data_IF_969876412247
#
_entry.id   IF_969876412247
#
_cell.length_a   1.000
_cell.length_b   1.000
_cell.length_c   1.000
_cell.angle_alpha   90.00
_cell.angle_beta   90.00
_cell.angle_gamma   90.00
#
_symmetry.space_group_name_H-M   'P 1'
#
loop_
_entity.id
_entity.type
_entity.pdbx_description
1 polymer ?
#
# COMPACT_ATOMS: atom_id res chain seq x y z
N UNK A 1 -66.85 50.51 -33.42
CA UNK A 1 -65.65 49.04 -33.81
C UNK A 1 -65.86 48.53 -32.68
N UNK A 2 -66.09 47.50 -32.30
CA UNK A 2 -65.59 46.08 -32.45
C UNK A 2 -64.26 46.10 -31.77
N UNK A 3 -64.23 45.87 -30.05
CA UNK A 3 -64.29 44.48 -30.24
C UNK A 3 -62.81 43.54 -30.33
N UNK A 4 -61.55 43.52 -29.66
CA UNK A 4 -61.69 41.75 -28.83
C UNK A 4 -60.15 41.99 -28.23
N UNK A 5 -60.43 41.55 -27.06
CA UNK A 5 -59.17 41.01 -26.26
C UNK A 5 -58.13 39.84 -26.97
N UNK A 6 -56.81 40.04 -26.51
CA UNK A 6 -56.36 39.04 -27.55
C UNK A 6 -55.55 38.23 -25.89
N UNK A 7 -55.70 36.97 -25.85
CA UNK A 7 -55.37 35.76 -25.37
C UNK A 7 -53.78 35.61 -25.22
N UNK A 8 -52.92 35.57 -24.52
CA UNK A 8 -51.97 35.17 -24.55
C UNK A 8 -52.14 33.68 -24.36
N UNK A 9 -51.65 33.17 -24.99
CA UNK A 9 -51.75 31.02 -25.00
C UNK A 9 -50.08 30.49 -25.00
N UNK A 10 -50.01 30.28 -23.61
CA UNK A 10 -48.47 29.63 -22.95
C UNK A 10 -48.55 28.69 -23.86
N UNK A 11 -47.90 28.37 -24.88
CA UNK A 11 -47.35 26.70 -25.63
C UNK A 11 -46.06 26.39 -24.30
N UNK A 12 -46.53 24.80 -24.21
CA UNK A 12 -45.96 24.43 -23.28
C UNK A 12 -44.73 23.45 -24.39
N UNK A 13 -43.77 24.37 -24.63
CA UNK A 13 -42.47 23.75 -25.44
C UNK A 13 -41.59 22.48 -24.47
N UNK A 14 -42.02 21.25 -24.75
CA UNK A 14 -40.84 19.98 -24.20
C UNK A 14 -40.07 19.83 -25.20
N UNK A 15 -38.67 20.61 -25.36
CA UNK A 15 -37.92 20.28 -25.93
C UNK A 15 -36.87 19.10 -25.22
N UNK A 16 -37.04 18.12 -25.94
CA UNK A 16 -36.93 16.87 -25.37
C UNK A 16 -34.99 17.24 -25.62
N UNK A 17 -34.26 17.66 -25.21
CA UNK A 17 -32.45 17.81 -25.14
C UNK A 17 -32.31 15.97 -24.98
N UNK A 18 -32.05 14.96 -25.68
CA UNK A 18 -31.34 13.81 -25.72
C UNK A 18 -29.77 14.60 -24.79
N UNK A 19 -29.30 14.19 -23.29
CA UNK A 19 -28.44 13.82 -23.03
C UNK A 19 -27.52 12.89 -23.64
N UNK A 20 -26.49 13.43 -24.03
CA UNK A 20 -24.98 12.06 -23.90
C UNK A 20 -24.93 11.36 -23.05
N UNK A 21 -24.84 10.58 -23.28
CA UNK A 21 -24.14 9.54 -22.06
C UNK A 21 -22.72 9.79 -22.01
N UNK A 22 -22.46 10.82 -20.84
CA UNK A 22 -20.88 10.52 -20.91
C UNK A 22 -20.03 8.88 -20.64
N UNK A 23 -19.75 8.25 -21.27
CA UNK A 23 -18.93 6.82 -21.10
C UNK A 23 -18.05 7.28 -20.14
N UNK A 24 -18.25 7.20 -18.55
CA UNK A 24 -17.25 7.37 -17.62
C UNK A 24 -16.16 6.51 -17.97
N UNK A 25 -14.66 7.22 -18.84
CA UNK A 25 -13.60 6.76 -19.26
C UNK A 25 -12.65 7.58 -18.62
N UNK A 26 -12.04 7.40 -17.88
CA UNK A 26 -10.74 7.61 -17.03
C UNK A 26 -10.72 7.71 -15.24
N UNK A 27 -10.75 6.45 -15.25
CA UNK A 27 -10.40 6.36 -13.83
C UNK A 27 -8.30 6.89 -13.36
N UNK A 28 -8.55 8.02 -13.16
CA UNK A 28 -7.59 9.11 -12.74
C UNK A 28 -7.44 8.05 -11.37
N UNK A 29 -7.02 7.05 -11.39
CA UNK A 29 -6.43 6.53 -10.14
C UNK A 29 -5.44 6.96 -9.10
N UNK A 30 -6.37 8.24 -8.29
CA UNK A 30 -5.67 8.66 -7.07
C UNK A 30 -4.98 7.68 -6.35
N UNK A 31 -3.59 7.67 -5.91
CA UNK A 31 -2.98 6.63 -5.40
C UNK A 31 -3.67 6.65 -4.07
N UNK A 32 -3.87 5.19 -3.78
CA UNK A 32 -4.66 4.44 -2.34
C UNK A 32 -3.77 5.34 -1.77
N UNK A 33 -4.16 5.58 -0.69
CA UNK A 33 -3.38 5.64 0.88
C UNK A 33 -2.36 4.96 1.51
N UNK A 34 -2.39 3.66 0.94
CA UNK A 34 -1.29 2.72 1.05
C UNK A 34 -0.15 2.84 0.06
N UNK A 35 -0.12 3.29 -1.26
CA UNK A 35 0.44 3.35 -2.03
C UNK A 35 1.48 4.33 -2.05
N UNK A 36 0.36 5.83 -0.80
CA UNK A 36 1.08 6.80 -0.68
C UNK A 36 2.27 6.28 0.91
N UNK A 37 1.65 5.91 1.61
CA UNK A 37 2.41 5.06 2.02
C UNK A 37 3.69 4.83 1.69
N UNK A 38 4.20 3.57 1.15
CA UNK A 38 5.08 2.83 0.31
C UNK A 38 5.88 4.22 -0.75
N UNK A 39 5.44 5.00 -1.15
CA UNK A 39 5.88 5.94 -2.56
C UNK A 39 6.98 6.72 -1.28
N UNK A 40 6.23 7.42 -0.10
CA UNK A 40 6.73 8.57 0.69
C UNK A 40 7.21 7.94 1.89
N UNK A 41 7.64 6.53 1.97
CA UNK A 41 8.49 5.91 2.89
C UNK A 41 9.97 6.56 3.09
N UNK A 42 10.44 6.64 4.37
CA UNK A 42 11.79 6.81 4.48
C UNK A 42 12.80 6.05 3.66
N UNK A 43 12.48 4.49 3.26
CA UNK A 43 13.70 4.25 2.79
C UNK A 43 12.22 3.35 1.51
N UNK A 44 12.42 4.22 0.53
CA UNK A 44 11.40 4.23 -0.96
C UNK A 44 11.92 3.61 -2.16
N UNK A 45 13.51 2.92 -1.92
CA UNK A 45 14.17 2.89 -2.93
C UNK A 45 15.53 2.23 -2.47
N UNK A 46 16.13 1.83 -3.33
CA UNK A 46 17.65 1.73 -3.44
C UNK A 46 18.68 2.34 -2.93
N UNK A 47 18.61 3.18 -3.39
CA UNK A 47 19.55 4.83 -3.04
C UNK A 47 19.28 5.06 -1.93
N UNK A 48 18.22 5.05 -1.50
CA UNK A 48 17.66 5.62 0.15
C UNK A 48 17.96 4.23 0.89
N UNK A 49 17.96 3.32 0.70
CA UNK A 49 18.14 2.07 1.78
C UNK A 49 20.03 2.16 1.76
N UNK A 50 20.66 2.32 0.35
CA UNK A 50 21.81 2.36 0.72
C UNK A 50 22.48 3.34 1.81
N UNK A 51 21.95 4.77 1.54
CA UNK A 51 22.36 6.05 2.12
C UNK A 51 21.44 5.63 3.66
N UNK A 52 21.01 4.63 4.11
CA UNK A 52 20.50 4.87 5.32
C UNK A 52 21.44 3.54 6.51
N UNK A 53 21.72 2.65 5.21
CA UNK A 53 22.63 1.54 5.71
C UNK A 53 24.29 2.06 5.96
N UNK A 54 24.31 3.48 5.08
CA UNK A 54 25.51 3.89 5.59
C UNK A 54 25.62 5.09 6.79
N UNK A 55 24.19 5.37 7.05
CA UNK A 55 24.27 6.23 8.12
C UNK A 55 23.36 5.42 9.23
N UNK A 56 23.42 4.70 9.44
CA UNK A 56 23.23 3.05 10.52
C UNK A 56 22.55 3.89 11.82
N UNK A 57 21.88 4.66 12.47
CA UNK A 57 21.83 4.35 13.41
C UNK A 57 21.80 3.64 14.79
N UNK A 58 22.37 3.01 15.74
CA UNK A 58 22.06 1.87 16.69
C UNK A 58 20.13 2.39 17.35
N UNK A 59 19.63 3.14 16.97
CA UNK A 59 18.34 3.73 17.39
C UNK A 59 17.47 3.20 16.54
N UNK A 60 18.00 2.46 14.90
CA UNK A 60 17.27 2.33 13.91
C UNK A 60 16.71 0.92 14.20
N UNK A 61 15.30 0.75 13.26
CA UNK A 61 14.13 -0.14 13.29
C UNK A 61 15.01 -1.52 13.13
N UNK A 62 16.22 -1.50 12.14
CA UNK A 62 16.92 -2.62 11.49
C UNK A 62 18.15 -3.22 12.57
N UNK A 63 17.81 -2.46 13.62
CA UNK A 63 19.55 -3.23 14.59
C UNK A 63 18.35 -4.15 15.72
N UNK A 64 17.21 -4.01 15.09
CA UNK A 64 15.83 -4.85 16.51
C UNK A 64 16.25 -6.53 16.06
N UNK A 65 16.98 -6.78 14.06
CA UNK A 65 17.34 -7.77 14.11
C UNK A 65 18.72 -8.33 14.45
N UNK A 66 19.17 -9.19 14.63
CA UNK A 66 20.51 -9.96 14.64
C UNK A 66 21.94 -9.58 12.90
N UNK A 67 22.84 -8.95 13.06
CA UNK A 67 23.50 -9.17 12.38
C UNK A 67 23.44 -9.88 11.01
N UNK A 68 23.21 -11.38 11.15
CA UNK A 68 22.44 -12.28 10.08
C UNK A 68 21.17 -11.88 9.66
N UNK A 69 20.60 -11.99 10.12
CA UNK A 69 18.60 -11.96 9.99
C UNK A 69 18.55 -10.35 9.08
N UNK A 70 19.31 -9.21 9.86
CA UNK A 70 18.98 -8.33 8.90
C UNK A 70 19.69 -8.04 7.62
N UNK A 71 20.74 -8.88 7.24
CA UNK A 71 21.52 -9.06 5.97
C UNK A 71 20.59 -9.57 5.31
N UNK A 72 20.46 -11.12 5.73
CA UNK A 72 18.92 -11.47 4.85
C UNK A 72 17.58 -10.74 4.65
N UNK A 73 17.31 -9.78 5.25
CA UNK A 73 16.51 -9.16 5.57
C UNK A 73 16.48 -7.78 4.08
N UNK A 74 17.36 -7.14 4.51
CA UNK A 74 17.93 -6.25 3.56
C UNK A 74 17.88 -6.64 2.13
N UNK A 75 19.06 -7.98 1.92
CA UNK A 75 19.24 -8.35 0.85
C UNK A 75 18.17 -9.06 -0.38
N UNK A 76 16.77 -9.04 0.48
CA UNK A 76 15.29 -9.44 0.01
C UNK A 76 14.85 -8.80 -0.61
N UNK A 77 15.18 -7.12 -0.12
CA UNK A 77 14.41 -6.04 -0.87
C UNK A 77 14.40 -6.03 -2.18
N UNK A 78 13.15 -5.63 -2.94
CA UNK A 78 12.77 -5.48 -4.19
C UNK A 78 12.10 -4.17 -4.27
N UNK A 79 12.34 -3.20 -4.78
CA UNK A 79 11.98 -1.69 -4.75
C UNK A 79 11.26 -2.10 -6.57
N UNK A 80 9.89 -1.29 -6.64
CA UNK A 80 10.13 -0.77 -7.97
C UNK A 80 9.50 1.08 -8.01
N UNK A 81 8.95 1.64 -8.65
CA UNK A 81 8.71 2.76 -8.96
C UNK A 81 7.74 3.48 -8.42
N UNK A 82 7.08 2.75 -7.00
CA UNK A 82 6.49 3.35 -5.87
C UNK A 82 6.60 2.96 -5.01
N UNK A 83 8.27 2.11 -4.37
CA UNK A 83 8.37 1.73 -3.32
C UNK A 83 9.01 0.34 -3.31
N UNK A 84 8.40 -0.17 -2.12
CA UNK A 84 8.66 -1.04 -1.29
C UNK A 84 7.87 -1.87 -2.59
N UNK A 85 8.32 -3.40 -3.04
CA UNK A 85 7.38 -4.20 -4.02
C UNK A 85 7.42 -5.70 -3.68
N UNK A 86 8.47 -6.22 -2.88
CA UNK A 86 8.33 -7.15 -2.14
C UNK A 86 9.72 -7.29 -1.31
N UNK A 87 9.57 -8.42 0.09
CA UNK A 87 10.61 -8.63 1.08
C UNK A 87 10.29 -10.00 1.15
N UNK A 88 11.28 -11.04 1.75
CA UNK A 88 11.38 -11.88 2.32
C UNK A 88 10.79 -11.55 3.89
N UNK A 89 10.34 -12.26 4.92
CA UNK A 89 9.71 -12.58 6.12
C UNK A 89 10.11 -13.21 6.83
N UNK A 90 10.77 -13.79 6.37
CA UNK A 90 11.65 -15.20 7.12
C UNK A 90 12.48 -14.57 8.45
N UNK A 91 13.03 -13.64 8.24
CA UNK A 91 14.17 -12.81 9.53
C UNK A 91 13.38 -12.42 10.18
N UNK A 92 12.28 -11.83 9.73
CA UNK A 92 11.18 -10.88 10.70
C UNK A 92 10.16 -11.81 11.73
N UNK A 93 9.57 -13.26 11.32
CA UNK A 93 8.68 -14.38 11.90
C UNK A 93 9.94 -14.58 12.96
N UNK A 94 11.31 -15.03 12.73
CA UNK A 94 12.55 -15.75 13.56
C UNK A 94 13.02 -14.74 14.39
N UNK A 95 12.87 -13.74 14.40
CA UNK A 95 13.24 -12.53 15.45
C UNK A 95 12.82 -11.80 16.18
N UNK A 96 11.11 -11.32 15.67
CA UNK A 96 10.93 -10.09 16.00
C UNK A 96 9.15 -10.24 16.36
N UNK A 97 8.63 -9.73 17.49
CA UNK A 97 8.01 -9.34 17.80
C UNK A 97 6.91 -8.61 16.54
N UNK A 98 5.01 -8.93 16.55
CA UNK A 98 4.63 -7.97 16.00
C UNK A 98 4.47 -5.93 15.37
N UNK A 99 4.89 -5.74 17.28
CA UNK A 99 5.14 -4.74 17.51
C UNK A 99 6.91 -3.95 16.89
N UNK A 100 7.31 -4.86 16.69
CA UNK A 100 8.92 -5.05 16.46
C UNK A 100 8.61 -4.96 15.09
N UNK A 101 8.26 -5.96 13.95
CA UNK A 101 7.87 -5.51 12.84
C UNK A 101 6.97 -4.77 12.24
N UNK A 102 5.89 -4.29 12.89
CA UNK A 102 5.63 -2.61 12.54
C UNK A 102 6.52 -1.86 12.12
N UNK A 103 7.70 -1.43 13.15
CA UNK A 103 8.61 -0.81 13.57
C UNK A 103 9.63 -0.37 12.36
N UNK A 104 9.69 -2.00 11.82
CA UNK A 104 10.57 -2.24 10.91
C UNK A 104 9.94 -1.89 9.15
N UNK A 105 9.06 -2.61 9.64
CA UNK A 105 8.32 -2.00 8.07
C UNK A 105 7.69 -1.11 8.19
N UNK A 106 7.91 -0.08 8.63
CA UNK A 106 6.93 1.24 8.84
C UNK A 106 8.67 2.49 8.04
N UNK A 107 9.71 1.63 8.59
CA UNK A 107 10.66 2.07 7.47
C UNK A 107 10.36 2.06 6.06
N UNK A 108 10.07 1.04 5.37
CA UNK A 108 9.63 1.28 4.06
C UNK A 108 7.72 1.31 3.52
N UNK A 109 7.49 1.66 4.57
CA UNK A 109 6.00 1.94 4.26
C UNK A 109 4.76 0.59 4.47
N UNK A 110 5.69 -0.71 4.39
CA UNK A 110 5.00 -1.93 4.51
C UNK A 110 4.66 -1.88 5.88
N UNK A 111 4.37 -1.60 6.92
CA UNK A 111 3.88 -1.77 8.32
C UNK A 111 2.49 -2.90 8.42
N UNK A 112 1.57 -2.02 7.13
CA UNK A 112 0.63 -2.66 7.08
C UNK A 112 0.05 -4.35 6.50
N UNK A 113 2.25 -4.86 6.53
CA UNK A 113 2.07 -6.01 5.50
C UNK A 113 1.87 -7.23 6.95
N UNK A 114 2.06 -6.67 8.42
CA UNK A 114 1.91 -7.76 9.59
C UNK A 114 0.36 -8.44 9.32
N UNK A 115 -0.43 -8.01 9.01
CA UNK A 115 -1.52 -9.08 9.07
C UNK A 115 -1.36 -10.01 8.25
N UNK A 116 -0.73 -10.30 6.96
CA UNK A 116 -0.46 -10.82 5.75
C UNK A 116 0.42 -12.28 6.33
N UNK A 117 1.84 -11.56 7.55
CA UNK A 117 2.73 -12.62 7.99
C UNK A 117 2.25 -13.54 8.44
N UNK A 118 2.21 -14.79 8.27
CA UNK A 118 2.62 -16.13 8.32
C UNK A 118 3.03 -16.28 10.02
N UNK A 119 2.87 -16.73 11.07
CA UNK A 119 3.47 -17.09 12.11
C UNK A 119 4.30 -15.99 12.90
N UNK A 120 3.96 -14.87 13.00
CA UNK A 120 4.50 -13.68 13.37
C UNK A 120 4.21 -13.69 15.19
N UNK A 121 5.21 -13.38 15.88
CA UNK A 121 4.73 -13.57 17.29
C UNK A 121 4.24 -12.41 17.72
N UNK A 122 2.89 -12.51 18.59
CA UNK A 122 2.11 -11.72 19.39
C UNK A 122 2.80 -12.22 20.60
N UNK A 123 3.46 -11.33 21.44
CA UNK A 123 4.19 -11.76 23.05
C UNK A 123 3.26 -10.94 23.83
N UNK A 124 2.92 -9.96 23.43
CA UNK A 124 2.12 -8.87 25.08
C UNK A 124 0.78 -8.11 24.25
N UNK A 125 -0.23 -7.77 24.97
CA UNK A 125 -1.05 -6.95 24.92
C UNK A 125 -1.08 -6.14 23.85
N UNK A 126 0.08 -5.16 23.85
CA UNK A 126 0.58 -4.17 22.74
C UNK A 126 0.44 -4.57 21.18
N UNK A 127 1.08 -5.81 21.04
CA UNK A 127 1.28 -6.56 19.69
C UNK A 127 0.14 -6.97 19.54
N UNK A 128 -0.92 -7.14 20.07
CA UNK A 128 -2.16 -7.55 20.14
C UNK A 128 -2.94 -6.20 19.54
N UNK A 129 -2.54 -5.27 19.94
CA UNK A 129 -2.51 -3.86 19.83
C UNK A 129 -2.89 -3.52 18.17
N UNK A 130 -1.35 -3.48 18.38
CA UNK A 130 -0.73 -3.08 16.73
C UNK A 130 -1.55 -4.10 15.68
N UNK A 131 -1.68 -5.30 15.65
CA UNK A 131 -2.25 -5.41 14.80
C UNK A 131 -3.65 -5.61 14.41
N UNK A 132 -4.59 -5.09 15.55
CA UNK A 132 -5.79 -4.75 15.31
C UNK A 132 -5.80 -3.48 14.94
N UNK A 133 -5.03 -3.14 15.35
CA UNK A 133 -5.15 -1.33 14.62
C UNK A 133 -4.70 -1.30 13.02
N UNK A 134 -4.03 -2.36 12.61
CA UNK A 134 -4.07 -2.29 11.17
C UNK A 134 -4.98 -2.78 10.36
N UNK A 135 -5.79 -1.66 9.97
CA UNK A 135 -6.77 -2.37 8.93
C UNK A 135 -6.91 -2.57 7.69
N UNK A 136 -6.39 -3.86 7.11
CA UNK A 136 -6.26 -4.04 5.54
C UNK A 136 -7.61 -3.36 4.99
N UNK A 137 -7.07 -2.85 3.81
CA UNK A 137 -8.31 -2.53 2.83
C UNK A 137 -8.14 -3.24 2.03
N UNK A 138 -9.63 -3.90 2.26
CA UNK A 138 -9.78 -4.94 1.10
C UNK A 138 -9.52 -4.69 -0.21
N UNK A 139 -9.58 -3.60 -0.96
CA UNK A 139 -9.31 -3.21 -2.31
C UNK A 139 -7.62 -3.95 -2.78
N UNK A 140 -6.80 -3.51 -1.78
CA UNK A 140 -5.43 -4.41 -2.45
C UNK A 140 -4.71 -5.23 -1.33
N UNK A 141 -4.14 -6.29 -2.30
CA UNK A 141 -3.94 -7.03 -1.39
C UNK A 141 -2.29 -7.53 -1.35
N UNK A 142 -1.78 -7.18 -0.41
CA UNK A 142 -0.47 -8.08 -0.67
C UNK A 142 -0.38 -9.50 -0.36
N UNK A 143 0.15 -10.14 -1.38
CA UNK A 143 0.28 -11.36 -1.64
C UNK A 143 1.00 -12.44 -0.83
N UNK A 144 1.08 -12.86 0.14
CA UNK A 144 1.99 -13.87 1.18
C UNK A 144 2.18 -14.88 0.12
N UNK A 145 3.35 -15.82 0.45
CA UNK A 145 3.41 -16.72 -0.21
C UNK A 145 4.30 -16.28 -1.87
N UNK A 146 4.46 -15.06 -2.52
CA UNK A 146 4.74 -14.42 -3.79
C UNK A 146 5.56 -13.63 -3.42
N UNK A 147 6.78 -13.56 -4.55
CA UNK A 147 7.44 -12.12 -4.59
C UNK A 147 7.28 -11.37 -5.49
N UNK A 148 7.85 -9.77 -5.83
CA UNK A 148 7.82 -9.41 -7.35
C UNK A 148 8.98 -9.79 -8.37
N UNK A 149 8.61 -10.39 -9.32
CA UNK A 149 9.50 -10.64 -10.54
C UNK A 149 10.05 -9.78 -11.33
N UNK A 150 8.70 -8.57 -11.92
CA UNK A 150 8.62 -7.98 -12.86
C UNK A 150 7.44 -7.04 -12.92
N UNK A 151 7.47 -5.96 -13.50
CA UNK A 151 6.49 -5.20 -13.34
C UNK A 151 5.15 -6.08 -13.33
N UNK A 152 4.20 -5.62 -12.43
CA UNK A 152 2.65 -6.04 -12.18
C UNK A 152 3.01 -7.58 -12.19
N UNK A 153 3.85 -8.12 -11.92
CA UNK A 153 3.95 -9.52 -11.60
C UNK A 153 4.68 -10.36 -10.51
N UNK A 154 3.79 -11.06 -9.93
CA UNK A 154 4.07 -11.41 -8.79
C UNK A 154 4.42 -13.37 -9.24
N UNK A 155 5.32 -13.86 -8.52
CA UNK A 155 6.06 -15.13 -8.85
C UNK A 155 6.02 -15.98 -7.17
N UNK A 156 5.63 -17.43 -7.23
CA UNK A 156 5.50 -17.57 -6.20
C UNK A 156 7.02 -17.67 -5.13
N UNK A 157 6.86 -17.46 -4.11
CA UNK A 157 8.01 -17.68 -3.42
C UNK A 157 8.01 -17.44 -1.66
N UNK A 158 7.67 -18.96 -0.48
CA UNK A 158 6.87 -19.30 0.07
C UNK A 158 6.88 -18.41 1.42
N UNK A 159 8.24 -17.73 1.57
CA UNK A 159 8.61 -16.40 2.52
C UNK A 159 8.63 -15.35 2.16
N UNK A 160 7.63 -14.86 1.00
CA UNK A 160 8.18 -13.72 0.70
C UNK A 160 6.67 -12.72 0.79
N UNK A 161 6.14 -11.52 0.34
CA UNK A 161 5.12 -10.77 0.45
C UNK A 161 5.45 -10.10 -1.28
N UNK A 162 4.58 -10.14 -1.83
CA UNK A 162 4.63 -9.41 -3.09
C UNK A 162 2.89 -8.53 -3.07
N UNK A 163 4.29 -6.87 -2.81
CA UNK A 163 3.07 -6.09 -2.49
C UNK A 163 2.43 -5.22 -3.99
N UNK A 164 1.38 -3.92 -3.40
CA UNK A 164 0.49 -3.58 -4.33
C UNK A 164 1.68 -2.65 -5.36
N UNK A 165 2.91 -2.75 -5.01
CA UNK A 165 3.05 -1.42 -5.62
C UNK A 165 4.30 -2.43 -6.66
N UNK A 166 4.17 -3.33 -6.72
CA UNK A 166 4.66 -4.39 -7.78
C UNK A 166 3.90 -4.34 -8.86
#
# INVERSE_FOLDING_TARGET
>A
MKSTMLVVLISAICLSTSMPVVAGGRGTDAPSAENVSLMHAPVNSLGRLDLHLIELSPESPLMLLSPLARKQFVDSLVFGDQGLASFNYDPIVAELSASEAYRLLALFGAQRAITYIPGLQRASKADDMVVQSVNPNPVFEDYPGYACSDRATCSSSMSSICMSSC
#
